data_IF_759160579041
#
_entry.id   IF_759160579041
#
_cell.length_a   1.000
_cell.length_b   1.000
_cell.length_c   1.000
_cell.angle_alpha   90.00
_cell.angle_beta   90.00
_cell.angle_gamma   90.00
#
_symmetry.space_group_name_H-M   'P 1'
#
loop_
_entity.id
_entity.type
_entity.pdbx_description
1 polymer ?
#
# COMPACT_ATOMS: atom_id res chain seq x y z
N UNK A 1 10.54 -75.55 -7.03
CA UNK A 1 10.99 -74.13 -6.59
C UNK A 1 10.19 -73.04 -6.25
N UNK A 2 8.83 -73.05 -6.52
CA UNK A 2 7.93 -71.75 -6.64
C UNK A 2 7.69 -71.04 -5.30
N UNK A 3 7.87 -72.13 -4.22
CA UNK A 3 7.50 -71.66 -2.83
C UNK A 3 8.83 -70.86 -2.15
N UNK A 4 10.12 -71.46 -2.66
CA UNK A 4 11.25 -70.81 -2.04
C UNK A 4 11.44 -69.29 -2.72
N UNK A 5 11.18 -68.99 -3.50
CA UNK A 5 11.22 -67.62 -4.15
C UNK A 5 10.77 -66.35 -3.85
N UNK A 6 9.27 -67.06 -3.30
CA UNK A 6 9.05 -65.72 -2.18
C UNK A 6 8.64 -65.83 -0.91
N UNK A 7 8.91 -67.22 -0.18
CA UNK A 7 9.73 -66.88 1.25
C UNK A 7 11.18 -66.37 1.02
N UNK A 8 12.21 -66.71 0.22
CA UNK A 8 13.37 -65.75 0.36
C UNK A 8 13.21 -64.29 0.28
N UNK A 9 12.28 -63.79 -0.66
CA UNK A 9 12.02 -62.24 -0.85
C UNK A 9 11.24 -61.95 0.30
N UNK A 10 10.44 -62.16 0.95
CA UNK A 10 9.86 -61.52 2.21
C UNK A 10 10.46 -62.20 3.27
N UNK A 11 11.66 -62.99 3.26
CA UNK A 11 12.36 -62.77 4.60
C UNK A 11 13.43 -62.10 3.88
N UNK A 12 13.82 -61.41 3.20
CA UNK A 12 14.91 -60.60 2.87
C UNK A 12 14.20 -59.16 3.37
N UNK A 13 12.94 -58.76 2.55
CA UNK A 13 12.31 -57.88 3.21
C UNK A 13 12.31 -57.47 4.97
N UNK A 14 11.61 -58.46 5.54
CA UNK A 14 11.90 -58.49 7.23
C UNK A 14 13.63 -58.27 7.47
N UNK A 15 14.30 -58.76 7.04
CA UNK A 15 15.73 -59.02 7.70
C UNK A 15 15.93 -57.13 7.26
N UNK A 16 15.80 -56.34 6.15
CA UNK A 16 15.76 -54.94 5.93
C UNK A 16 14.75 -54.32 6.68
N UNK A 17 13.31 -54.48 7.14
CA UNK A 17 13.03 -53.62 8.38
C UNK A 17 13.27 -53.48 8.90
N UNK A 18 13.95 -54.67 9.76
CA UNK A 18 14.97 -54.72 11.19
C UNK A 18 16.00 -54.35 11.08
N UNK A 19 16.70 -54.06 10.13
CA UNK A 19 18.25 -53.42 10.34
C UNK A 19 17.84 -51.76 10.44
N UNK A 20 19.43 -51.16 10.77
CA UNK A 20 18.97 -49.54 11.03
C UNK A 20 19.35 -49.11 9.27
N UNK A 21 19.51 -50.01 8.45
CA UNK A 21 19.66 -49.11 7.12
C UNK A 21 17.71 -48.44 6.81
N UNK A 22 17.07 -48.62 7.38
CA UNK A 22 15.95 -48.19 6.53
C UNK A 22 15.43 -46.91 7.72
N UNK A 23 16.57 -46.28 8.52
CA UNK A 23 16.67 -44.86 8.99
C UNK A 23 17.81 -44.11 7.99
N UNK A 24 18.61 -44.69 7.50
CA UNK A 24 19.36 -44.13 6.28
C UNK A 24 18.24 -43.63 5.60
N UNK A 25 18.03 -42.24 5.23
CA UNK A 25 17.48 -41.59 4.05
C UNK A 25 18.40 -40.53 3.34
N UNK A 26 18.07 -40.26 2.15
CA UNK A 26 18.87 -39.34 1.19
C UNK A 26 17.25 -38.79 0.71
N UNK A 27 17.27 -37.23 1.31
CA UNK A 27 16.60 -36.69 1.22
C UNK A 27 17.27 -35.41 0.07
N UNK A 28 16.57 -35.63 -1.45
CA UNK A 28 16.85 -34.52 -2.42
C UNK A 28 15.52 -33.42 -2.73
N UNK A 29 16.02 -32.21 -2.44
CA UNK A 29 15.35 -31.80 -2.70
C UNK A 29 15.15 -30.98 -4.92
N UNK A 30 14.07 -30.64 -5.27
CA UNK A 30 14.31 -30.35 -6.71
C UNK A 30 13.11 -28.99 -6.36
N UNK A 31 13.48 -28.04 -8.06
CA UNK A 31 12.93 -27.08 -7.73
C UNK A 31 12.65 -25.76 -7.43
N UNK A 32 13.65 -26.01 -6.26
CA UNK A 32 13.88 -24.52 -5.46
C UNK A 32 14.76 -23.47 -6.13
N UNK A 33 14.12 -22.62 -6.16
CA UNK A 33 15.49 -21.31 -7.01
C UNK A 33 15.23 -20.37 -5.55
N UNK A 34 14.15 -20.02 -5.23
CA UNK A 34 14.75 -18.51 -4.14
C UNK A 34 15.09 -19.18 -2.94
N UNK A 35 13.88 -20.35 -2.37
CA UNK A 35 14.23 -20.95 -1.38
C UNK A 35 15.44 -21.96 -0.81
N UNK A 36 15.84 -22.09 0.37
CA UNK A 36 17.01 -22.88 0.30
C UNK A 36 17.08 -24.38 0.39
N UNK A 37 17.51 -25.80 -0.07
CA UNK A 37 16.91 -26.77 0.20
C UNK A 37 17.00 -27.51 1.63
N UNK A 38 17.81 -26.47 2.99
CA UNK A 38 17.82 -27.03 4.01
C UNK A 38 16.41 -26.32 4.82
N UNK A 39 16.31 -25.19 3.99
CA UNK A 39 14.98 -24.72 4.90
C UNK A 39 14.12 -25.09 4.19
N UNK A 40 13.48 -25.54 3.15
CA UNK A 40 12.93 -26.78 2.80
C UNK A 40 12.58 -28.20 3.48
N UNK A 41 13.65 -28.84 3.49
CA UNK A 41 13.95 -29.64 4.85
C UNK A 41 13.47 -29.24 5.89
N UNK A 42 14.08 -28.10 6.52
CA UNK A 42 13.30 -28.08 7.99
C UNK A 42 11.76 -27.60 8.03
N UNK A 43 11.02 -27.24 6.84
CA UNK A 43 10.06 -26.81 6.97
C UNK A 43 8.72 -28.24 6.38
N UNK A 44 9.65 -29.05 6.29
CA UNK A 44 8.84 -30.46 5.82
C UNK A 44 8.70 -31.06 7.36
N UNK A 45 9.62 -31.03 8.50
CA UNK A 45 9.90 -31.78 9.87
C UNK A 45 10.63 -32.88 9.74
N UNK A 46 10.41 -33.32 8.54
CA UNK A 46 11.32 -35.05 8.90
C UNK A 46 12.65 -34.85 9.33
N UNK A 47 12.17 -35.65 10.65
CA UNK A 47 13.56 -36.08 11.11
C UNK A 47 13.97 -37.24 10.94
N UNK A 48 15.88 -37.28 11.02
CA UNK A 48 16.49 -38.32 10.61
C UNK A 48 16.38 -39.53 11.12
N UNK A 49 15.36 -39.33 12.49
CA UNK A 49 14.83 -40.41 12.64
C UNK A 49 13.52 -41.13 12.71
N UNK A 50 13.20 -40.67 11.99
CA UNK A 50 11.66 -41.25 11.63
C UNK A 50 12.01 -42.82 10.86
N UNK A 51 11.07 -43.37 10.74
CA UNK A 51 11.03 -44.30 9.69
C UNK A 51 10.41 -44.36 8.15
N UNK A 52 11.15 -45.21 7.45
CA UNK A 52 10.66 -44.51 5.88
C UNK A 52 9.77 -44.92 5.83
N UNK A 53 8.89 -45.52 6.28
CA UNK A 53 7.27 -46.19 6.10
C UNK A 53 6.61 -45.38 6.71
N UNK A 54 6.71 -44.65 7.87
CA UNK A 54 5.73 -43.58 8.18
C UNK A 54 6.19 -42.53 7.16
N UNK A 55 6.95 -42.04 6.70
CA UNK A 55 7.49 -41.17 5.72
C UNK A 55 6.33 -41.20 4.72
N UNK A 56 6.62 -42.79 4.22
CA UNK A 56 5.75 -43.18 2.98
C UNK A 56 4.15 -42.80 3.00
N UNK A 57 3.74 -43.64 4.41
CA UNK A 57 2.12 -43.17 4.53
C UNK A 57 1.61 -42.19 4.53
N UNK A 58 2.59 -40.88 5.48
CA UNK A 58 1.92 -39.63 5.86
C UNK A 58 2.85 -38.34 4.91
N UNK A 59 2.87 -38.61 3.56
CA UNK A 59 3.67 -38.14 2.55
C UNK A 59 3.00 -36.55 2.34
N UNK A 60 1.53 -36.83 2.18
CA UNK A 60 0.37 -35.65 1.86
C UNK A 60 0.72 -34.59 3.29
N UNK A 61 0.94 -35.24 4.33
CA UNK A 61 1.03 -34.43 5.39
C UNK A 61 2.73 -33.61 5.40
N UNK A 62 3.14 -34.39 5.07
CA UNK A 62 4.57 -33.41 4.64
C UNK A 62 4.74 -32.77 4.00
N UNK A 63 4.61 -32.67 2.79
CA UNK A 63 3.94 -32.19 1.84
C UNK A 63 3.05 -30.78 2.15
N UNK A 64 2.16 -30.58 3.04
CA UNK A 64 1.07 -29.91 3.01
C UNK A 64 1.92 -29.09 4.44
N UNK A 65 2.82 -29.72 5.08
CA UNK A 65 3.68 -28.76 5.94
C UNK A 65 4.72 -28.26 5.24
N UNK A 66 5.45 -28.15 4.18
CA UNK A 66 6.39 -27.67 3.05
C UNK A 66 5.56 -26.48 2.41
N UNK A 67 4.46 -26.54 2.45
CA UNK A 67 3.45 -25.01 1.62
C UNK A 67 3.26 -23.95 2.26
N UNK A 68 3.44 -24.47 4.18
CA UNK A 68 3.86 -23.28 5.17
C UNK A 68 4.41 -21.89 5.13
N UNK A 69 5.87 -22.80 4.17
CA UNK A 69 6.84 -21.66 3.34
C UNK A 69 5.78 -20.77 2.24
N UNK A 70 5.92 -18.98 2.92
CA UNK A 70 5.14 -18.31 1.29
C UNK A 70 5.87 -18.62 0.54
N UNK A 71 6.92 -19.24 0.00
CA UNK A 71 7.48 -19.17 -1.30
C UNK A 71 7.35 -20.41 -1.94
N UNK A 72 6.30 -21.18 -1.17
CA UNK A 72 6.16 -22.57 -2.21
C UNK A 72 4.23 -22.86 -2.51
N UNK A 73 4.38 -22.60 -3.91
CA UNK A 73 3.01 -23.03 -4.15
C UNK A 73 2.09 -24.49 -4.04
N UNK A 74 3.58 -25.60 -4.56
CA UNK A 74 2.95 -26.67 -3.93
C UNK A 74 4.43 -27.60 -3.98
N UNK A 75 3.94 -28.75 -2.97
CA UNK A 75 5.26 -29.85 -2.77
C UNK A 75 4.99 -31.02 -3.12
N UNK A 76 5.17 -31.96 -3.32
CA UNK A 76 5.35 -33.49 -3.55
C UNK A 76 6.71 -34.30 -3.14
N UNK A 77 6.32 -35.31 -2.48
CA UNK A 77 6.92 -35.86 -1.77
C UNK A 77 7.08 -37.74 -2.62
N UNK A 78 8.30 -37.38 -3.72
CA UNK A 78 8.20 -38.98 -3.96
C UNK A 78 9.62 -39.77 -3.79
N UNK A 79 8.82 -41.29 -3.34
CA UNK A 79 10.24 -42.22 -2.75
C UNK A 79 10.64 -43.04 -4.07
N UNK A 80 11.69 -43.22 -3.93
CA UNK A 80 12.42 -43.79 -4.30
C UNK A 80 13.45 -45.33 -3.62
N UNK A 81 12.80 -46.71 -4.07
CA UNK A 81 13.43 -47.52 -3.33
C UNK A 81 14.80 -47.42 -3.53
N UNK A 82 16.09 -47.72 -2.34
CA UNK A 82 15.88 -48.28 -1.08
C UNK A 82 15.43 -46.79 -0.45
N UNK A 83 16.02 -46.17 -0.46
CA UNK A 83 16.08 -44.73 0.46
C UNK A 83 16.59 -43.63 0.48
N UNK A 84 15.84 -43.29 -0.99
CA UNK A 84 15.58 -41.97 -1.32
C UNK A 84 14.43 -41.40 -1.32
N UNK A 85 14.66 -39.91 -0.93
CA UNK A 85 12.97 -39.36 -1.22
C UNK A 85 13.62 -38.35 -1.91
N UNK A 86 12.94 -38.00 -3.39
CA UNK A 86 12.88 -36.56 -3.83
C UNK A 86 11.64 -35.96 -3.20
N UNK A 87 11.79 -34.56 -2.51
CA UNK A 87 11.27 -33.36 -2.59
C UNK A 87 10.35 -32.40 -3.83
N UNK A 88 9.85 -32.53 -4.31
CA UNK A 88 9.64 -31.74 -5.89
C UNK A 88 8.76 -30.51 -5.02
N UNK A 89 9.40 -28.97 -5.31
CA UNK A 89 8.65 -27.91 -4.73
C UNK A 89 8.17 -27.22 -6.03
N UNK A 90 7.17 -26.46 -6.07
CA UNK A 90 7.00 -25.81 -7.04
C UNK A 90 7.02 -23.87 -6.32
N UNK A 91 7.71 -23.54 -6.58
CA UNK A 91 7.87 -21.98 -6.02
C UNK A 91 6.45 -20.76 -6.97
N UNK A 92 6.08 -20.34 -5.83
CA UNK A 92 5.29 -19.13 -6.37
C UNK A 92 6.24 -18.54 -7.46
N UNK A 93 5.47 -17.58 -8.72
CA UNK A 93 6.40 -17.31 -9.04
C UNK A 93 6.20 -16.04 -8.82
N UNK A 94 7.20 -14.96 -9.15
CA UNK A 94 7.45 -13.16 -9.23
C UNK A 94 6.70 -12.59 -10.25
N UNK A 95 5.57 -11.85 -10.22
CA UNK A 95 4.69 -11.70 -10.92
C UNK A 95 4.63 -9.64 -10.89
N UNK A 96 5.99 -8.80 -10.12
CA UNK A 96 6.20 -7.80 -10.30
C UNK A 96 6.76 -7.33 -9.10
N UNK A 97 6.98 -6.27 -8.98
CA UNK A 97 7.77 -5.56 -7.54
C UNK A 97 7.02 -4.64 -7.15
N UNK A 98 6.63 -4.61 -5.51
CA UNK A 98 6.20 -3.30 -4.72
C UNK A 98 7.73 -2.65 -4.82
N UNK A 99 7.24 -1.60 -5.12
CA UNK A 99 8.57 0.00 -5.17
C UNK A 99 8.51 1.02 -3.91
N UNK A 100 9.30 0.96 -3.23
CA UNK A 100 8.98 1.90 -2.23
C UNK A 100 10.61 2.89 -2.41
N UNK A 101 10.91 4.25 -2.74
CA UNK A 101 11.73 4.94 -2.74
C UNK A 101 12.61 4.31 -4.11
N UNK A 102 13.59 3.40 -3.69
CA UNK A 102 14.62 2.69 -4.30
C UNK A 102 14.55 1.21 -3.89
N UNK A 103 13.99 1.09 -2.75
CA UNK A 103 13.53 -0.43 -2.53
C UNK A 103 12.84 -1.14 -3.83
N UNK A 104 12.95 -2.49 -3.66
CA UNK A 104 11.85 -3.08 -5.20
C UNK A 104 11.15 -4.84 -4.07
N UNK A 105 10.44 -4.81 -3.61
CA UNK A 105 9.83 -5.91 -3.03
C UNK A 105 9.32 -7.27 -3.84
N UNK A 106 9.35 -8.03 -3.97
CA UNK A 106 8.76 -9.36 -5.20
C UNK A 106 7.59 -8.99 -4.62
N UNK A 107 6.55 -9.21 -5.16
CA UNK A 107 5.52 -9.72 -5.62
C UNK A 107 4.89 -11.28 -6.08
N UNK A 108 5.04 -12.41 -4.97
CA UNK A 108 4.55 -13.36 -5.71
C UNK A 108 3.10 -13.87 -6.46
N UNK A 109 3.07 -14.58 -7.32
CA UNK A 109 1.60 -15.06 -7.72
C UNK A 109 0.42 -15.51 -6.48
N UNK A 110 0.82 -15.38 -5.44
CA UNK A 110 -0.04 -15.62 -4.11
C UNK A 110 -0.49 -14.46 -4.18
N UNK A 111 0.08 -13.05 -4.26
CA UNK A 111 -0.29 -11.79 -4.44
C UNK A 111 0.38 -11.33 -2.64
N UNK A 112 1.48 -12.03 -2.11
CA UNK A 112 2.34 -12.40 -0.87
C UNK A 112 3.67 -11.04 -1.42
N UNK A 113 3.55 -9.53 -0.21
CA UNK A 113 4.27 -8.86 -0.94
C UNK A 113 5.71 -9.39 0.06
N UNK A 114 6.86 -9.58 -0.67
CA UNK A 114 7.99 -9.72 -0.02
C UNK A 114 8.60 -9.03 1.24
N UNK A 115 9.32 -9.42 2.55
CA UNK A 115 9.76 -8.38 3.60
C UNK A 115 10.91 -7.60 2.93
N UNK A 116 11.42 -8.62 1.99
CA UNK A 116 13.14 -8.40 1.97
C UNK A 116 13.55 -8.17 0.28
N UNK A 117 13.73 -6.50 -0.05
CA UNK A 117 13.52 -6.18 -0.97
C UNK A 117 15.18 -6.90 -1.54
N UNK A 118 14.75 -6.67 -3.03
CA UNK A 118 16.06 -7.21 -3.96
C UNK A 118 16.53 -6.20 -4.24
N UNK A 119 18.00 -6.52 -4.91
CA UNK A 119 18.84 -5.82 -5.42
C UNK A 119 18.70 -5.50 -6.99
N UNK A 120 18.86 -4.26 -7.48
CA UNK A 120 18.97 -3.82 -8.44
C UNK A 120 19.65 -4.38 -9.32
N UNK A 121 20.42 -5.42 -9.66
CA UNK A 121 21.20 -5.99 -10.10
C UNK A 121 20.66 -7.21 -10.34
N UNK A 122 19.89 -8.14 -9.62
CA UNK A 122 18.65 -8.85 -9.88
C UNK A 122 17.71 -8.96 -10.01
N UNK A 123 17.21 -7.78 -10.63
CA UNK A 123 15.89 -7.07 -11.59
C UNK A 123 15.69 -8.24 -13.01
N UNK A 124 14.68 -8.53 -13.29
CA UNK A 124 15.11 -8.49 -14.79
C UNK A 124 14.79 -7.05 -15.50
N UNK A 125 15.40 -7.15 -16.49
CA UNK A 125 15.25 -6.14 -17.55
C UNK A 125 14.12 -5.32 -17.82
N UNK A 126 12.60 -6.15 -17.67
CA UNK A 126 11.10 -5.31 -17.53
C UNK A 126 10.34 -6.03 -16.29
N UNK A 127 10.03 -5.33 -15.85
CA UNK A 127 8.82 -5.92 -14.74
C UNK A 127 7.97 -5.32 -14.36
N UNK A 128 6.84 -5.29 -13.89
CA UNK A 128 5.62 -4.87 -13.16
C UNK A 128 6.28 -4.03 -11.93
N UNK A 129 5.61 -2.96 -12.29
CA UNK A 129 5.99 -1.80 -10.83
C UNK A 129 5.36 -1.58 -10.12
N UNK A 130 4.40 -2.01 -8.95
CA UNK A 130 3.58 -1.67 -7.87
C UNK A 130 3.75 0.05 -7.23
N UNK A 131 2.68 0.14 -7.01
CA UNK A 131 3.32 1.64 -5.85
C UNK A 131 2.31 1.50 -4.72
N UNK A 132 1.96 0.44 -4.65
CA UNK A 132 1.15 -0.07 -3.49
C UNK A 132 1.13 -1.22 -2.82
N UNK A 133 1.25 -1.36 -1.66
CA UNK A 133 1.74 -2.54 -0.59
C UNK A 133 0.44 -3.00 0.51
N UNK A 134 -1.27 -2.60 0.13
CA UNK A 134 -2.06 -3.20 1.07
C UNK A 134 -2.45 -4.37 0.49
N UNK A 135 -2.31 -5.47 1.54
CA UNK A 135 -2.41 -6.77 1.16
C UNK A 135 -3.89 -7.00 0.71
N UNK A 136 -5.11 -6.66 1.18
CA UNK A 136 -5.93 -6.84 0.58
C UNK A 136 -6.01 -6.03 -1.64
N UNK A 137 -5.25 -5.15 -1.38
CA UNK A 137 -5.97 -4.29 -2.90
C UNK A 137 -4.60 -5.77 -3.76
N UNK A 138 -3.67 -5.58 -2.89
CA UNK A 138 -2.08 -6.45 -4.04
C UNK A 138 -2.98 -7.95 -3.64
N UNK A 139 -3.61 -8.43 -3.21
CA UNK A 139 -4.06 -9.71 -3.75
C UNK A 139 -4.84 -10.09 -4.66
N UNK A 140 -5.85 -9.11 -4.90
CA UNK A 140 -7.21 -8.92 -5.76
C UNK A 140 -6.61 -8.28 -7.03
N UNK A 141 -5.13 -7.24 -6.82
CA UNK A 141 -4.72 -6.84 -8.08
C UNK A 141 -3.81 -8.16 -8.74
N UNK A 142 -3.27 -9.04 -8.11
CA UNK A 142 -2.88 -10.44 -8.48
C UNK A 142 -3.80 -11.35 -9.00
N UNK A 143 -4.79 -11.57 -8.44
CA UNK A 143 -6.49 -11.86 -8.72
C UNK A 143 -6.79 -11.53 -10.07
N UNK A 144 -6.57 -9.93 -9.87
CA UNK A 144 -7.54 -9.30 -10.95
C UNK A 144 -6.53 -9.87 -12.43
N UNK A 145 -5.42 -9.69 -12.44
CA UNK A 145 -4.35 -9.65 -13.32
C UNK A 145 -4.34 -11.36 -14.03
N UNK A 146 -4.52 -12.10 -13.20
CA UNK A 146 -4.04 -13.67 -13.45
C UNK A 146 -5.22 -14.17 -14.65
N UNK A 147 -6.48 -13.42 -14.26
CA UNK A 147 -7.50 -13.85 -15.94
C UNK A 147 -6.94 -12.87 -17.08
N UNK A 148 -6.42 -12.05 -17.40
CA UNK A 148 -5.88 -11.77 -18.09
C UNK A 148 -4.80 -12.15 -18.73
N UNK A 149 -4.99 -12.18 -20.09
CA UNK A 149 -4.02 -13.01 -21.73
C UNK A 149 -2.31 -12.18 -21.38
N UNK A 150 -1.67 -13.08 -21.16
CA UNK A 150 -0.26 -12.84 -21.09
C UNK A 150 0.54 -11.33 -22.45
N UNK A 151 -0.73 -11.14 -23.09
CA UNK A 151 -0.54 -10.22 -24.37
C UNK A 151 -0.66 -8.50 -23.55
N UNK A 152 -1.66 -8.83 -22.70
CA UNK A 152 -2.12 -7.47 -22.12
C UNK A 152 -1.07 -7.34 -20.94
N UNK A 153 -1.14 -8.24 -20.03
CA UNK A 153 0.54 -8.11 -18.95
C UNK A 153 1.73 -7.80 -19.18
N UNK A 154 2.11 -8.00 -20.84
CA UNK A 154 3.38 -7.70 -20.65
C UNK A 154 3.42 -6.52 -21.06
N UNK A 155 2.64 -5.99 -21.85
CA UNK A 155 2.23 -4.56 -22.25
C UNK A 155 2.16 -3.22 -20.55
N UNK A 156 2.04 -3.90 -19.14
CA UNK A 156 2.03 -2.83 -18.29
C UNK A 156 3.32 -2.81 -17.75
N UNK A 157 3.51 -1.57 -17.86
CA UNK A 157 4.73 -1.22 -16.93
C UNK A 157 4.70 -0.71 -15.40
N UNK A 158 3.97 -0.02 -14.99
CA UNK A 158 3.21 0.23 -13.89
C UNK A 158 1.86 0.42 -13.32
N UNK A 159 1.79 0.26 -12.21
CA UNK A 159 0.49 0.44 -10.96
C UNK A 159 0.33 0.74 -10.02
N UNK A 160 -0.59 2.06 -10.43
CA UNK A 160 -0.75 3.36 -9.07
C UNK A 160 -2.12 2.98 -8.73
N UNK A 161 -2.39 3.27 -7.60
CA UNK A 161 -3.38 3.68 -6.73
C UNK A 161 -3.77 5.34 -7.39
N UNK A 162 -5.04 5.71 -8.00
CA UNK A 162 -5.31 7.03 -8.36
C UNK A 162 -6.60 7.23 -7.76
N UNK A 163 -6.67 7.57 -6.28
CA UNK A 163 -8.81 7.45 -6.16
C UNK A 163 -8.90 8.74 -6.57
N UNK A 164 -10.50 8.34 -6.95
CA UNK A 164 -11.35 9.90 -7.65
C UNK A 164 -12.37 10.15 -6.31
N UNK A 165 -13.00 11.10 -6.60
CA UNK A 165 -14.11 11.54 -5.87
C UNK A 165 -15.43 10.37 -5.98
N UNK A 166 -15.65 9.39 -6.91
CA UNK A 166 -16.59 8.67 -7.08
C UNK A 166 -15.99 6.94 -7.03
N UNK A 167 -14.77 6.78 -7.37
CA UNK A 167 -14.13 5.58 -7.11
C UNK A 167 -12.75 5.85 -6.12
N UNK A 168 -12.76 5.43 -5.14
CA UNK A 168 -11.41 5.13 -4.29
C UNK A 168 -10.60 3.47 -4.61
N UNK A 169 -11.20 2.39 -5.23
CA UNK A 169 -9.62 1.67 -5.19
C UNK A 169 -9.77 1.69 -7.51
N UNK A 170 -9.47 3.33 -7.25
CA UNK A 170 -9.32 3.26 -9.04
C UNK A 170 -7.77 3.07 -9.40
N UNK A 171 -7.51 2.50 -10.21
CA UNK A 171 -6.36 1.97 -10.56
C UNK A 171 -5.70 3.18 -11.68
N UNK A 172 -4.55 3.48 -11.78
CA UNK A 172 -4.18 4.06 -13.26
C UNK A 172 -2.51 3.13 -13.62
N UNK A 173 -2.83 2.63 -14.76
CA UNK A 173 -1.91 1.38 -14.92
C UNK A 173 -1.27 1.69 -16.39
N UNK A 174 0.20 2.21 -16.53
CA UNK A 174 1.26 3.00 -17.11
C UNK A 174 1.00 1.65 -17.95
N UNK A 175 1.42 1.88 -19.51
CA UNK A 175 1.55 0.68 -20.53
C UNK A 175 2.95 1.32 -20.83
N UNK A 176 3.54 -0.03 -21.58
CA UNK A 176 5.13 0.61 -22.34
C UNK A 176 5.27 1.21 -23.57
N UNK A 177 4.00 1.49 -23.71
CA UNK A 177 3.36 1.94 -25.36
C UNK A 177 3.28 3.60 -24.48
N UNK A 178 3.27 4.10 -23.62
CA UNK A 178 3.32 5.33 -22.52
C UNK A 178 1.87 5.42 -22.57
N UNK A 179 0.71 4.71 -22.98
CA UNK A 179 -1.07 4.91 -22.86
C UNK A 179 -0.64 4.77 -21.00
N UNK A 180 -1.92 5.14 -21.08
CA UNK A 180 -2.48 5.20 -19.32
C UNK A 180 -3.67 4.64 -19.36
N UNK A 181 -4.11 3.83 -18.98
CA UNK A 181 -5.50 3.07 -18.50
C UNK A 181 -5.92 3.43 -17.08
N UNK A 182 -7.02 4.33 -16.57
CA UNK A 182 -8.29 4.23 -15.56
C UNK A 182 -8.86 3.23 -15.42
N UNK A 183 -8.82 2.13 -14.67
CA UNK A 183 -9.85 1.25 -13.97
C UNK A 183 -10.25 1.05 -12.92
N UNK A 184 -10.94 0.78 -11.81
CA UNK A 184 -11.27 0.80 -10.93
C UNK A 184 -11.39 -1.05 -10.66
N UNK A 185 -10.19 -1.20 -9.68
CA UNK A 185 -9.44 -2.25 -9.55
C UNK A 185 -10.46 -3.58 -8.67
N UNK A 186 -11.40 -3.19 -8.87
CA UNK A 186 -13.12 -4.44 -8.07
C UNK A 186 -13.56 -4.74 -10.05
N UNK A 187 -13.08 -4.07 -10.70
CA UNK A 187 -13.34 -3.86 -12.80
C UNK A 187 -12.40 -4.52 -13.40
N UNK A 188 -11.27 -4.55 -12.74
CA UNK A 188 -10.22 -4.85 -13.49
C UNK A 188 -10.16 -6.09 -14.74
N UNK A 189 -10.37 -7.37 -13.76
CA UNK A 189 -10.56 -8.41 -14.69
C UNK A 189 -11.23 -8.41 -15.97
N UNK A 190 -12.40 -7.50 -15.55
CA UNK A 190 -13.79 -7.55 -16.99
C UNK A 190 -13.28 -6.36 -17.71
N UNK A 191 -12.63 -5.17 -17.29
CA UNK A 191 -12.56 -4.08 -18.06
C UNK A 191 -11.36 -4.22 -19.05
N UNK A 192 -10.04 -4.32 -18.60
CA UNK A 192 -8.84 -4.47 -18.90
C UNK A 192 -8.45 -5.20 -19.91
N UNK A 193 -9.71 -6.13 -20.32
CA UNK A 193 -9.62 -6.99 -21.87
C UNK A 193 -10.01 -5.96 -22.87
N UNK A 194 -10.49 -5.42 -22.35
CA UNK A 194 -11.10 -4.68 -23.72
C UNK A 194 -9.72 -3.34 -24.32
N UNK A 195 -9.09 -2.92 -23.58
CA UNK A 195 -7.79 -2.47 -24.07
C UNK A 195 -7.27 -2.67 -25.65
N UNK A 196 -7.15 -4.23 -25.63
CA UNK A 196 -6.83 -4.47 -27.01
C UNK A 196 -7.73 -4.12 -27.58
N UNK A 197 -8.84 -3.89 -27.77
CA UNK A 197 -9.81 -3.25 -29.04
C UNK A 197 -9.78 -1.67 -29.03
N UNK A 198 -9.31 -1.03 -28.39
CA UNK A 198 -9.36 0.48 -28.24
C UNK A 198 -8.07 0.78 -28.88
N UNK A 199 -6.94 0.08 -28.64
CA UNK A 199 -5.42 0.15 -28.59
C UNK A 199 -5.37 0.57 -29.93
N UNK A 200 -5.87 -0.21 -31.33
CA UNK A 200 -5.64 -0.26 -32.54
C UNK A 200 -6.05 1.39 -32.94
N UNK A 201 -7.15 1.82 -31.97
CA UNK A 201 -8.18 3.33 -32.48
C UNK A 201 -6.89 4.64 -31.85
N UNK A 202 -5.92 4.58 -31.02
CA UNK A 202 -5.03 5.38 -30.39
C UNK A 202 -3.90 5.35 -31.59
N UNK A 203 -3.89 7.02 -32.10
CA UNK A 203 -2.93 7.91 -32.71
C UNK A 203 -1.75 7.76 -32.10
N UNK A 204 -1.90 8.32 -30.78
CA UNK A 204 -1.08 8.73 -30.17
C UNK A 204 -1.04 8.40 -28.95
N UNK A 205 -0.16 8.70 -27.44
CA UNK A 205 -0.57 8.30 -26.09
C UNK A 205 -1.43 9.18 -25.74
N UNK A 206 -2.71 8.15 -24.99
CA UNK A 206 -3.65 8.52 -24.44
C UNK A 206 -4.09 7.93 -23.00
N UNK A 207 -4.90 8.69 -23.01
CA UNK A 207 -5.78 8.09 -21.59
C UNK A 207 -7.11 7.45 -21.77
N UNK A 208 -7.34 6.38 -21.48
CA UNK A 208 -8.09 5.19 -21.87
C UNK A 208 -8.96 4.95 -20.27
N UNK A 209 -9.87 5.88 -20.12
CA UNK A 209 -10.47 6.04 -18.57
C UNK A 209 -12.28 5.08 -19.03
N UNK A 210 -12.01 4.02 -17.94
CA UNK A 210 -12.57 3.02 -17.82
C UNK A 210 -13.37 2.96 -16.34
N UNK A 211 -13.44 3.97 -15.38
CA UNK A 211 -13.86 4.41 -14.43
C UNK A 211 -15.65 4.05 -14.87
N UNK A 212 -16.12 5.23 -15.93
CA UNK A 212 -17.46 5.22 -15.42
C UNK A 212 -17.92 4.20 -16.98
N UNK A 213 -17.13 4.02 -17.98
CA UNK A 213 -17.69 4.02 -19.67
C UNK A 213 -16.12 3.41 -20.58
N UNK A 214 -16.33 4.00 -21.30
CA UNK A 214 -14.76 3.24 -22.02
C UNK A 214 -14.42 4.84 -23.12
N UNK A 215 -13.92 5.70 -22.34
CA UNK A 215 -13.50 7.00 -22.96
C UNK A 215 -12.12 6.97 -23.16
N UNK A 216 -11.57 7.79 -24.06
CA UNK A 216 -10.38 7.77 -24.36
C UNK A 216 -9.69 9.46 -24.81
N UNK A 217 -9.35 10.20 -24.27
CA UNK A 217 -8.11 11.17 -24.45
C UNK A 217 -6.90 11.52 -24.77
N UNK A 218 -6.35 12.29 -25.24
CA UNK A 218 -5.29 12.41 -25.45
C UNK A 218 -4.35 12.82 -23.87
N UNK A 219 -3.11 12.54 -23.53
CA UNK A 219 -2.39 12.90 -22.28
C UNK A 219 -2.50 14.73 -22.56
N UNK A 220 -2.07 15.30 -23.66
CA UNK A 220 -1.93 16.14 -24.15
C UNK A 220 -3.17 17.17 -23.43
N UNK A 221 -4.34 16.65 -24.08
CA UNK A 221 -5.63 17.21 -23.33
C UNK A 221 -5.86 17.15 -22.10
N UNK A 222 -5.60 16.14 -21.23
CA UNK A 222 -5.28 15.66 -20.19
C UNK A 222 -4.95 16.83 -18.87
N UNK A 223 -3.66 17.19 -19.73
CA UNK A 223 -2.62 17.79 -18.86
C UNK A 223 -2.92 19.66 -18.80
N UNK A 224 -3.75 20.06 -19.62
CA UNK A 224 -4.52 21.03 -20.42
C UNK A 224 -5.69 21.58 -19.45
N UNK A 225 -6.34 20.47 -19.38
CA UNK A 225 -7.55 20.35 -17.97
C UNK A 225 -6.95 20.40 -17.17
N UNK A 226 -6.45 19.84 -16.68
CA UNK A 226 -5.93 19.80 -15.14
C UNK A 226 -5.21 20.99 -14.93
N UNK A 227 -4.36 21.24 -15.71
CA UNK A 227 -3.89 22.30 -15.45
C UNK A 227 -4.97 24.02 -14.85
N UNK A 228 -6.22 23.74 -16.16
CA UNK A 228 -6.99 25.01 -16.11
C UNK A 228 -8.00 24.49 -14.51
N UNK A 229 -8.21 23.19 -14.31
CA UNK A 229 -8.80 22.80 -12.96
C UNK A 229 -8.10 23.26 -12.12
N UNK A 230 -6.51 23.05 -12.10
CA UNK A 230 -5.81 23.71 -11.04
C UNK A 230 -5.97 25.35 -10.74
N UNK A 231 -5.71 26.09 -11.73
CA UNK A 231 -5.71 27.13 -11.47
C UNK A 231 -7.33 27.95 -11.63
N UNK A 232 -8.55 27.44 -11.54
CA UNK A 232 -9.78 27.58 -11.26
C UNK A 232 -9.69 27.66 -9.65
N UNK A 233 -9.37 26.08 -9.07
CA UNK A 233 -9.66 26.35 -7.66
C UNK A 233 -8.58 26.92 -7.08
N UNK A 234 -7.29 27.26 -6.96
CA UNK A 234 -6.03 28.11 -7.02
C UNK A 234 -7.43 29.67 -7.01
N UNK A 235 -7.71 29.86 -8.26
CA UNK A 235 -8.16 30.89 -8.21
C UNK A 235 -9.32 31.18 -7.10
N UNK A 236 -10.57 30.65 -6.98
CA UNK A 236 -11.70 29.77 -5.53
C UNK A 236 -10.59 30.33 -4.28
N UNK A 237 -9.57 29.49 -4.14
CA UNK A 237 -8.56 29.83 -2.94
C UNK A 237 -8.51 30.77 -2.50
N UNK A 238 -7.73 31.62 -3.27
CA UNK A 238 -7.63 33.44 -3.74
C UNK A 238 -8.26 34.25 -3.66
N UNK A 239 -9.91 34.15 -3.77
CA UNK A 239 -11.14 34.92 -3.54
C UNK A 239 -11.61 34.61 -2.22
N UNK A 240 -11.70 33.44 -2.03
CA UNK A 240 -12.05 32.51 0.07
C UNK A 240 -10.93 33.85 0.50
N UNK A 241 -9.73 33.66 0.42
CA UNK A 241 -9.18 33.96 1.61
C UNK A 241 -9.06 35.83 1.80
N UNK A 242 -9.53 36.61 0.52
CA UNK A 242 -9.62 37.71 0.74
C UNK A 242 -11.28 38.38 0.80
N UNK A 243 -12.41 37.48 0.53
CA UNK A 243 -13.51 37.68 1.48
C UNK A 243 -13.26 37.51 2.72
N UNK A 244 -12.71 36.99 3.33
CA UNK A 244 -12.44 36.33 5.14
C UNK A 244 -11.47 37.20 5.59
N UNK A 245 -10.29 37.87 4.75
CA UNK A 245 -9.65 38.89 5.46
C UNK A 245 -10.78 40.30 5.12
N UNK A 246 -11.23 40.75 4.14
CA UNK A 246 -12.39 42.06 3.96
C UNK A 246 -13.07 41.43 5.62
N UNK A 247 -13.96 40.34 5.75
CA UNK A 247 -14.85 40.30 6.76
C UNK A 247 -14.03 40.64 8.45
N UNK A 248 -12.87 40.05 7.96
CA UNK A 248 -12.21 40.19 9.39
C UNK A 248 -11.78 41.76 9.62
N UNK A 249 -11.38 42.68 8.47
CA UNK A 249 -11.51 43.99 8.76
C UNK A 249 -12.21 45.05 8.83
N UNK A 250 -13.63 44.34 8.46
CA UNK A 250 -15.21 45.03 8.71
C UNK A 250 -15.49 44.58 9.93
N UNK A 251 -15.02 43.54 10.62
CA UNK A 251 -15.30 43.11 12.05
C UNK A 251 -14.58 43.90 13.34
N UNK A 252 -12.95 44.33 12.89
CA UNK A 252 -12.08 45.08 13.47
C UNK A 252 -12.29 46.77 13.49
N UNK A 253 -13.15 47.09 12.33
CA UNK A 253 -13.31 48.51 12.17
C UNK A 253 -14.55 48.58 13.00
N UNK A 254 -15.72 48.09 13.29
CA UNK A 254 -16.92 47.66 14.05
C UNK A 254 -16.74 47.58 15.44
N UNK A 255 -15.77 46.97 15.91
CA UNK A 255 -15.17 46.70 17.05
C UNK A 255 -14.60 48.20 17.41
N UNK A 256 -13.50 48.79 16.74
CA UNK A 256 -13.34 50.21 16.93
C UNK A 256 -13.63 51.49 17.29
N UNK A 257 -15.21 51.28 16.40
CA UNK A 257 -16.16 52.05 16.25
C UNK A 257 -16.89 51.91 17.64
N UNK A 258 -17.25 50.96 18.05
CA UNK A 258 -18.11 50.91 19.23
C UNK A 258 -17.62 51.27 20.65
N UNK A 259 -15.61 51.06 19.95
CA UNK A 259 -15.14 51.52 21.52
C UNK A 259 -15.07 53.41 21.57
N UNK A 260 -14.70 53.67 20.33
CA UNK A 260 -15.14 55.32 19.79
C UNK A 260 -16.16 55.66 20.54
N UNK A 261 -17.12 55.25 20.37
CA UNK A 261 -18.74 55.69 20.59
C UNK A 261 -18.67 55.68 22.56
N UNK A 262 -18.44 54.23 22.80
CA UNK A 262 -18.35 54.15 24.52
C UNK A 262 -17.01 55.51 24.78
N UNK A 263 -15.97 55.83 24.44
CA UNK A 263 -15.40 57.04 24.98
C UNK A 263 -15.89 58.40 24.79
N UNK A 264 -16.66 58.50 24.06
CA UNK A 264 -17.35 59.36 23.15
C UNK A 264 -18.43 59.90 24.13
N UNK A 265 -19.35 58.91 24.69
CA UNK A 265 -19.92 58.99 25.91
C UNK A 265 -19.73 59.41 27.41
N UNK A 266 -18.13 58.34 27.58
CA UNK A 266 -17.41 59.24 28.80
C UNK A 266 -17.11 60.68 28.92
N UNK A 267 -16.94 60.91 27.68
CA UNK A 267 -16.67 62.45 27.45
C UNK A 267 -17.82 63.56 27.44
N UNK A 268 -18.98 63.14 27.24
CA UNK A 268 -19.91 63.53 27.38
C UNK A 268 -20.77 63.50 29.03
N UNK A 269 -20.42 63.11 29.15
CA UNK A 269 -21.10 62.80 31.06
C UNK A 269 -19.86 63.67 31.64
N UNK A 270 -18.46 63.92 31.36
CA UNK A 270 -18.05 64.80 32.16
C UNK A 270 -17.95 66.26 31.73
N UNK A 271 -18.29 66.97 30.90
CA UNK A 271 -19.06 68.09 29.92
C UNK A 271 -20.66 68.67 30.72
N UNK A 272 -21.05 67.50 30.81
CA UNK A 272 -22.35 67.50 31.96
C UNK A 272 -22.32 67.97 33.29
N UNK A 273 -21.20 67.71 34.03
CA UNK A 273 -21.21 67.48 35.28
C UNK A 273 -20.18 68.58 35.76
N UNK A 274 -19.84 69.60 34.94
CA UNK A 274 -19.01 71.04 35.46
C UNK A 274 -19.85 72.32 35.54
N UNK A 275 -21.14 72.16 35.77
CA UNK A 275 -22.11 73.49 35.74
C UNK A 275 -22.81 73.47 36.97
N UNK A 276 -22.92 72.48 37.80
CA UNK A 276 -23.05 72.41 39.37
C UNK A 276 -21.77 72.95 40.47
N UNK A 277 -21.14 73.60 40.37
CA UNK A 277 -20.28 74.09 42.34
C UNK A 277 -19.98 75.62 41.79
N UNK A 278 -20.67 76.56 41.92
CA UNK A 278 -20.14 78.26 42.33
C UNK A 278 -21.34 77.90 43.14
N UNK A 279 -21.37 77.78 44.40
CA UNK A 279 -21.26 79.29 45.81
C UNK A 279 -20.77 78.76 47.07
N UNK A 280 -20.14 80.08 48.31
CA UNK A 280 -19.30 79.32 48.92
C UNK A 280 -19.04 79.21 50.34
N UNK A 281 -18.43 79.09 50.82
CA UNK A 281 -17.96 80.07 52.37
C UNK A 281 -16.88 79.58 53.09
N UNK A 282 -16.23 80.03 53.37
CA UNK A 282 -14.49 80.41 53.71
C UNK A 282 -13.78 79.65 55.01
N UNK A 283 -12.68 79.00 54.80
CA UNK A 283 -11.67 79.20 55.82
C UNK A 283 -11.84 78.01 56.51
N UNK A 284 -10.53 77.29 56.41
CA UNK A 284 -9.22 77.57 57.94
C UNK A 284 -8.55 76.42 57.15
N UNK A 285 -6.80 77.24 57.79
CA UNK A 285 -5.57 76.87 57.31
C UNK A 285 -5.19 75.07 57.86
N UNK A 286 -3.92 74.92 57.43
CA UNK A 286 -2.99 74.29 57.34
C UNK A 286 -2.76 72.70 57.84
N UNK A 287 -1.09 72.74 56.77
CA UNK A 287 -0.12 71.02 56.76
C UNK A 287 -0.48 70.57 55.78
N UNK A 288 0.90 70.26 55.04
CA UNK A 288 1.40 68.93 54.16
C UNK A 288 1.63 68.11 55.32
N UNK A 289 2.03 66.47 54.85
CA UNK A 289 2.77 66.38 53.13
C UNK A 289 2.47 65.05 52.77
N UNK A 290 2.77 64.51 51.62
CA UNK A 290 2.99 63.35 50.72
C UNK A 290 2.50 61.98 50.97
N UNK A 291 1.84 61.29 49.87
CA UNK A 291 2.55 59.62 49.79
C UNK A 291 2.68 59.50 48.46
N UNK A 292 3.58 58.46 47.96
CA UNK A 292 4.27 57.64 46.97
C UNK A 292 3.61 56.91 46.64
N UNK A 293 3.58 56.75 44.85
CA UNK A 293 3.88 55.70 44.23
C UNK A 293 3.06 53.99 44.89
N UNK A 294 2.47 53.31 43.66
CA UNK A 294 3.19 52.05 43.50
C UNK A 294 2.23 51.24 42.50
N UNK A 295 2.55 51.35 40.94
CA UNK A 295 3.19 50.02 40.28
C UNK A 295 2.08 49.19 40.23
N UNK A 296 1.57 48.26 39.47
CA UNK A 296 1.55 47.57 38.13
C UNK A 296 0.56 47.10 37.76
N UNK A 297 0.46 46.99 36.14
CA UNK A 297 0.57 46.46 35.04
C UNK A 297 0.53 45.23 35.33
N UNK A 298 -0.31 44.61 34.74
CA UNK A 298 0.53 43.21 33.89
C UNK A 298 -0.37 42.76 32.38
N UNK A 299 0.36 41.86 31.54
CA UNK A 299 0.25 41.37 30.36
C UNK A 299 -0.76 40.10 30.83
#
# INVERSE_FOLDING_TARGET
MSILVPSVLVLLLSVYLLTPLSTIKNIEVKGNSNTQSDDIKQASGIQDSDYTLVLLLDKETYAERIKSNHWIESAKINYQFPTNFTIEVKEFDIVGYYVSGEEHYPILSSGTVESTPVSRLNLPETYLTVTFNDEQQVKELITGLSTISEDIKSQIQKIELAPSKATADLLKITMLDTDEVLVPLSELSKKLPYYSKIKPQLTEPSVVDMEAGAYSYTIADKLIEEAEEKAKQEAKEAEKKKQEEEKKNKKNREIKAKRASSHRVVRLTFHLDFEWYRSPVSSFCLTSPAINNRIEKNL
#
